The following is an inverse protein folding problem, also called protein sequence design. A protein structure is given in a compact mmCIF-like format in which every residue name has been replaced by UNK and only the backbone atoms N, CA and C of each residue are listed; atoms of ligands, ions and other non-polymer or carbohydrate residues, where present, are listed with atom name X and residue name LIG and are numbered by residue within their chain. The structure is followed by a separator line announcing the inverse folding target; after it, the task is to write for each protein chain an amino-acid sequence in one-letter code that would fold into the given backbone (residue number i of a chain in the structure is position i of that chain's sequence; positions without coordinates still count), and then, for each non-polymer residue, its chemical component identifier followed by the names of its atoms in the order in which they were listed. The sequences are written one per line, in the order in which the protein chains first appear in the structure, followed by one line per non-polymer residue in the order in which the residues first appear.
data_IF_122166194408
#
_entry.id   IF_122166194408
#
_cell.length_a   1.000
_cell.length_b   1.000
_cell.length_c   1.000
_cell.angle_alpha   90.00
_cell.angle_beta   90.00
_cell.angle_gamma   90.00
#
_symmetry.space_group_name_H-M   'P 1'
#
loop_
_entity.id
_entity.type
_entity.pdbx_description
1 polymer ?
#
# COMPACT_ATOMS: atom_id res chain seq x y z
N UNK A 1 20.86 -4.09 -0.89
CA UNK A 1 19.59 -3.84 0.01
C UNK A 1 18.33 -3.04 -0.80
N UNK A 2 17.18 -3.57 -0.90
CA UNK A 2 16.06 -3.30 -1.96
C UNK A 2 15.65 -1.73 -1.52
N UNK A 3 15.21 -1.32 -2.27
CA UNK A 3 15.18 0.50 -2.63
C UNK A 3 14.20 0.88 -1.80
N UNK A 4 14.05 0.77 -0.25
CA UNK A 4 12.96 0.91 1.18
C UNK A 4 13.65 2.40 1.30
N UNK A 5 14.77 3.00 1.73
CA UNK A 5 14.53 4.12 1.99
C UNK A 5 14.55 4.12 3.34
N UNK A 6 14.85 5.04 4.58
CA UNK A 6 14.92 5.10 5.46
C UNK A 6 13.49 4.05 6.42
N UNK A 7 12.50 4.36 5.88
CA UNK A 7 11.34 3.68 6.99
C UNK A 7 11.11 2.12 5.56
N UNK A 8 11.47 1.59 5.03
CA UNK A 8 11.52 1.01 4.28
C UNK A 8 10.17 0.55 3.03
N UNK A 9 10.01 2.09 3.20
CA UNK A 9 8.71 2.07 2.22
C UNK A 9 8.30 3.28 0.49
N UNK A 10 10.14 3.29 0.43
CA UNK A 10 9.87 3.99 -1.18
C UNK A 10 9.08 3.79 -1.71
N UNK A 11 9.36 1.98 -2.37
CA UNK A 11 9.42 1.56 -3.94
C UNK A 11 7.63 1.90 -3.12
N UNK A 12 7.17 1.45 -2.14
CA UNK A 12 5.32 1.54 -1.50
C UNK A 12 5.01 2.55 -2.35
N UNK A 13 5.68 3.76 -1.60
CA UNK A 13 5.39 4.90 -2.10
C UNK A 13 4.79 5.68 -3.03
N UNK A 14 6.13 4.85 -4.25
CA UNK A 14 5.91 4.97 -5.59
C UNK A 14 4.62 4.29 -6.14
N UNK A 15 4.44 3.02 -5.43
CA UNK A 15 3.69 2.28 -6.19
C UNK A 15 1.83 3.02 -5.61
N UNK A 16 1.68 3.45 -4.92
CA UNK A 16 0.77 3.94 -4.16
C UNK A 16 0.32 4.68 -4.72
N UNK A 17 1.14 5.86 -4.88
CA UNK A 17 1.34 7.34 -5.79
C UNK A 17 0.65 6.93 -7.40
N UNK A 18 0.85 6.01 -7.94
CA UNK A 18 0.60 5.61 -9.75
C UNK A 18 -0.20 4.45 -9.79
N UNK A 19 0.16 3.82 -8.91
CA UNK A 19 -1.57 2.83 -9.02
C UNK A 19 -2.70 3.33 -9.14
N UNK A 20 -3.45 4.60 -8.85
CA UNK A 20 -4.44 4.90 -9.20
C UNK A 20 -4.61 5.34 -10.73
N UNK A 21 -3.51 5.98 -11.20
CA UNK A 21 -3.44 6.58 -12.60
C UNK A 21 -3.61 4.90 -13.81
N UNK A 22 -3.32 3.58 -13.18
CA UNK A 22 -3.72 2.26 -14.32
C UNK A 22 -4.27 1.60 -13.74
N UNK A 23 -5.37 2.06 -12.86
CA UNK A 23 -6.71 1.10 -12.15
C UNK A 23 -7.56 1.84 -13.26
N UNK A 24 -8.65 0.90 -13.70
CA UNK A 24 -9.95 1.45 -13.87
C UNK A 24 -11.06 1.60 -12.44
N UNK A 25 -11.90 2.30 -12.44
CA UNK A 25 -12.68 3.41 -11.95
C UNK A 25 -13.15 1.66 -10.56
N UNK A 26 -13.03 0.76 -10.89
CA UNK A 26 -13.58 -0.31 -9.82
C UNK A 26 -12.62 -1.45 -9.81
N UNK A 27 -11.30 -1.30 -10.02
CA UNK A 27 -9.96 -1.74 -9.84
C UNK A 27 -9.40 -1.26 -8.63
N UNK A 28 -8.60 -2.42 -8.18
CA UNK A 28 -7.94 -2.53 -6.85
C UNK A 28 -6.58 -3.07 -7.38
N UNK A 29 -5.35 -2.62 -6.19
CA UNK A 29 -4.19 -3.29 -6.38
C UNK A 29 -4.27 -3.90 -4.95
N UNK A 30 -3.47 -5.07 -5.27
CA UNK A 30 -3.03 -6.18 -4.85
C UNK A 30 -1.30 -6.50 -4.65
N UNK A 31 -0.72 -6.18 -2.92
CA UNK A 31 1.00 -5.79 -3.08
C UNK A 31 1.11 -7.13 -1.87
N UNK A 32 2.17 -7.73 -1.95
CA UNK A 32 2.89 -8.25 -0.83
C UNK A 32 3.90 -7.57 -0.74
N UNK A 33 4.41 -7.40 0.76
CA UNK A 33 5.01 -6.34 1.51
C UNK A 33 6.27 -7.42 2.66
N UNK A 34 5.71 -8.75 1.88
CA UNK A 34 6.28 -9.83 2.99
C UNK A 34 6.29 -9.41 4.68
N UNK A 35 7.26 -9.14 5.77
CA UNK A 35 7.11 -9.20 7.57
C UNK A 35 6.78 -7.33 7.84
N UNK A 36 6.18 -6.59 6.52
CA UNK A 36 6.69 -4.99 7.14
C UNK A 36 5.29 -4.68 7.47
N UNK A 37 4.21 -4.91 7.74
CA UNK A 37 3.15 -4.79 8.05
C UNK A 37 3.00 -3.31 8.89
N UNK A 38 3.97 -3.49 9.74
CA UNK A 38 4.39 -2.64 11.01
C UNK A 38 4.97 -1.44 10.27
N UNK A 39 5.69 -1.16 9.91
CA UNK A 39 6.09 -0.63 8.93
C UNK A 39 5.19 0.39 7.88
N UNK A 40 4.66 -0.56 7.21
CA UNK A 40 3.22 -0.05 6.60
C UNK A 40 2.52 0.85 7.26
N UNK A 41 2.14 0.25 8.09
CA UNK A 41 0.63 0.90 9.23
C UNK A 41 1.50 2.27 9.78
N UNK A 42 2.96 1.95 10.37
CA UNK A 42 2.87 3.35 10.78
C UNK A 42 3.72 4.34 9.91
N UNK A 43 3.95 4.24 8.36
CA UNK A 43 4.29 4.76 6.78
C UNK A 43 3.17 5.11 6.31
N UNK A 44 1.80 4.98 6.74
CA UNK A 44 0.65 5.04 5.99
C UNK A 44 -0.80 4.93 7.09
N UNK A 45 -0.54 5.33 8.38
CA UNK A 45 -1.61 5.02 9.57
C UNK A 45 -3.04 5.55 8.97
N UNK A 46 -3.35 6.43 7.86
CA UNK A 46 -4.85 6.21 7.19
C UNK A 46 -4.57 5.84 6.04
N UNK A 47 -4.10 4.77 5.54
CA UNK A 47 -4.59 3.93 4.57
C UNK A 47 -5.93 3.31 5.05
N UNK A 48 -6.71 3.31 3.59
CA UNK A 48 -8.06 2.12 4.21
C UNK A 48 -7.59 0.94 3.40
N UNK A 49 -7.12 -0.25 3.74
CA UNK A 49 -6.48 -1.82 3.13
C UNK A 49 -7.27 -3.01 4.11
N UNK A 50 -7.25 -3.89 3.28
CA UNK A 50 -7.96 -4.85 3.86
C UNK A 50 -6.51 -5.76 3.81
N UNK A 51 -6.41 -6.52 4.74
CA UNK A 51 -5.08 -7.44 4.77
C UNK A 51 -5.62 -9.13 4.24
N UNK A 52 -4.81 -9.74 3.65
CA UNK A 52 -5.78 -11.00 3.21
C UNK A 52 -5.02 -11.64 3.94
N UNK A 53 -5.98 -12.99 4.10
CA UNK A 53 -4.86 -14.16 4.72
C UNK A 53 -4.56 -14.66 3.84
N UNK A 54 -3.22 -15.26 4.06
CA UNK A 54 -2.24 -16.19 2.85
C UNK A 54 -1.36 -17.39 3.75
N UNK A 55 -1.27 -18.44 2.92
CA UNK A 55 -0.65 -19.67 3.29
C UNK A 55 0.62 -19.07 3.98
N UNK A 56 1.26 -18.11 4.01
CA UNK A 56 2.25 -18.07 4.28
C UNK A 56 2.02 -16.85 5.51
N UNK A 57 1.08 -16.55 6.10
CA UNK A 57 0.81 -16.02 7.35
C UNK A 57 -0.69 -14.90 6.52
N UNK A 58 -0.87 -13.99 7.51
CA UNK A 58 -2.65 -12.73 7.41
C UNK A 58 -1.86 -11.34 7.00
N UNK A 59 -0.81 -11.54 7.13
CA UNK A 59 0.23 -10.21 7.36
C UNK A 59 0.78 -9.72 6.07
N UNK A 60 0.98 -10.34 5.37
CA UNK A 60 2.01 -10.14 4.28
C UNK A 60 1.29 -9.76 2.74
N UNK A 61 0.12 -9.69 2.43
CA UNK A 61 -0.51 -9.06 0.91
C UNK A 61 -1.78 -7.85 1.88
N UNK A 62 -1.62 -7.04 1.45
CA UNK A 62 -2.92 -6.22 1.01
C UNK A 62 -3.54 -5.74 0.04
N UNK A 63 -4.68 -5.65 0.23
CA UNK A 63 -5.74 -4.77 -0.94
C UNK A 63 -6.30 -3.61 -0.32
N UNK A 64 -6.09 -2.59 -1.94
CA UNK A 64 -6.69 -1.59 -1.55
C UNK A 64 -7.58 -1.14 -2.59
N UNK A 65 -8.78 -0.19 -2.56
CA UNK A 65 -9.24 -0.16 -4.04
C UNK A 65 -8.47 1.45 -4.73
N UNK A 66 -9.10 1.14 -5.46
CA UNK A 66 -8.48 2.86 -6.12
C UNK A 66 -9.01 3.81 -5.38
N UNK A 67 -10.16 3.85 -5.26
CA UNK A 67 -10.86 5.18 -4.15
C UNK A 67 -9.97 5.45 -3.08
N UNK A 68 -9.82 3.71 -2.28
CA UNK A 68 -8.85 4.61 -0.79
C UNK A 68 -7.55 4.81 -1.44
N UNK A 69 -6.90 4.52 -2.92
CA UNK A 69 -5.55 5.33 -3.02
C UNK A 69 -5.57 6.33 -3.68
N UNK A 70 -6.78 6.88 -3.94
CA UNK A 70 -6.82 8.62 -4.33
C UNK A 70 -6.81 9.01 -2.92
N UNK A 71 -8.08 8.85 -1.73
CA UNK A 71 -8.09 9.43 -1.20
C UNK A 71 -6.73 9.17 0.04
N UNK A 72 -6.03 8.16 -0.63
CA UNK A 72 -4.48 8.73 0.54
C UNK A 72 -3.59 9.48 -0.63
N UNK A 73 -3.41 9.71 -1.63
CA UNK A 73 -2.65 10.40 -2.33
C UNK A 73 -3.23 11.66 -2.13
N UNK A 74 -4.52 12.08 -1.94
CA UNK A 74 -5.01 13.68 -1.28
C UNK A 74 -4.42 14.00 -0.09
N UNK A 75 -4.38 13.21 0.65
CA UNK A 75 -4.24 13.38 1.91
C UNK A 75 -2.36 13.70 2.69
N UNK A 76 -1.30 13.69 1.55
CA UNK A 76 -0.17 13.35 1.87
C UNK A 76 0.11 14.94 1.05
N UNK A 77 -0.55 15.56 0.36
CA UNK A 77 -0.33 16.85 -0.29
C UNK A 77 -0.95 18.36 0.79
N UNK A 78 -1.17 17.54 1.91
CA UNK A 78 -1.48 19.15 2.91
C UNK A 78 -0.89 18.97 4.07
#
# INVERSE_FOLDING_TARGET
ALAGGADGMDLVRRILRDAPKQLSEIGVLVLEIGHERRHFERAFPKAEVAWLPTSAGDDEVLLMTRDALVKLARRTQG
#
